data_IF_056551853844
#
_entry.id   IF_056551853844
#
_cell.length_a   1.000
_cell.length_b   1.000
_cell.length_c   1.000
_cell.angle_alpha   90.00
_cell.angle_beta   90.00
_cell.angle_gamma   90.00
#
_symmetry.space_group_name_H-M   'P 1'
#
loop_
_entity.id
_entity.type
_entity.pdbx_description
1 polymer ?
#
# COMPACT_ATOMS: atom_id res chain seq x y z
N UNK A 1 3.41 -6.01 -20.26
CA UNK A 1 2.65 -6.28 -19.39
C UNK A 1 2.66 -8.07 -19.18
N UNK A 2 3.82 -8.64 -19.23
CA UNK A 2 4.62 -10.06 -18.52
C UNK A 2 5.72 -9.93 -17.92
N UNK A 3 6.15 -8.73 -17.75
CA UNK A 3 6.97 -8.74 -16.39
C UNK A 3 6.64 -8.33 -15.08
N UNK A 4 5.83 -7.85 -14.96
CA UNK A 4 5.10 -7.89 -13.50
C UNK A 4 4.79 -9.02 -12.68
N UNK A 5 4.51 -9.97 -13.33
CA UNK A 5 3.77 -11.60 -12.64
C UNK A 5 5.40 -11.98 -12.06
N UNK A 6 6.05 -12.03 -12.80
CA UNK A 6 7.83 -12.58 -12.15
C UNK A 6 8.13 -11.76 -10.85
N UNK A 7 8.51 -10.50 -10.97
CA UNK A 7 8.44 -9.80 -9.84
C UNK A 7 7.40 -9.70 -8.19
N UNK A 8 6.26 -10.63 -8.33
CA UNK A 8 5.59 -10.89 -7.63
C UNK A 8 6.00 -12.32 -6.49
N UNK A 9 7.05 -13.39 -7.06
CA UNK A 9 7.55 -14.65 -7.22
C UNK A 9 8.77 -13.27 -6.64
N UNK A 10 9.36 -12.82 -6.54
CA UNK A 10 10.15 -12.38 -6.02
C UNK A 10 10.01 -11.87 -4.16
N UNK A 11 9.24 -10.71 -4.09
CA UNK A 11 8.66 -10.34 -3.13
C UNK A 11 7.81 -11.81 -2.03
N UNK A 12 7.30 -13.14 -2.72
CA UNK A 12 7.13 -13.74 -1.85
C UNK A 12 8.11 -14.53 -1.50
N UNK A 13 9.03 -14.85 -2.19
CA UNK A 13 10.68 -15.45 -1.39
C UNK A 13 11.58 -14.44 -0.36
N UNK A 14 11.26 -12.96 -0.32
CA UNK A 14 11.77 -12.70 0.58
C UNK A 14 10.84 -11.90 1.71
N UNK A 15 9.61 -12.05 1.58
CA UNK A 15 8.28 -11.93 2.27
C UNK A 15 8.21 -11.63 3.64
N UNK A 16 8.61 -12.19 4.13
CA UNK A 16 8.63 -11.51 5.98
C UNK A 16 9.66 -10.85 6.28
N UNK A 17 10.89 -10.84 5.27
CA UNK A 17 11.98 -9.72 6.10
C UNK A 17 11.58 -8.42 5.21
N UNK A 18 11.23 -8.31 4.31
CA UNK A 18 10.76 -7.25 3.99
C UNK A 18 9.74 -6.28 4.48
N UNK A 19 8.23 -7.42 4.90
CA UNK A 19 6.94 -6.53 5.23
C UNK A 19 7.82 -5.91 6.96
N UNK A 20 8.35 -6.90 7.35
CA UNK A 20 9.58 -6.66 8.78
C UNK A 20 10.46 -5.08 8.69
N UNK A 21 10.82 -5.18 7.88
CA UNK A 21 11.76 -3.91 7.22
C UNK A 21 10.60 -2.76 7.27
N UNK A 22 9.57 -2.46 6.77
CA UNK A 22 8.82 -1.54 6.17
C UNK A 22 8.02 -1.28 7.84
N UNK A 23 7.32 -2.28 8.74
CA UNK A 23 6.88 -1.95 10.01
C UNK A 23 7.53 -1.33 10.79
N UNK A 24 9.20 -2.18 11.17
CA UNK A 24 9.96 -1.50 11.64
C UNK A 24 10.15 0.38 11.23
N UNK A 25 10.45 0.58 9.78
CA UNK A 25 10.92 1.51 9.80
C UNK A 25 9.64 2.94 9.55
N UNK A 26 8.49 1.89 9.08
CA UNK A 26 7.06 2.83 9.39
C UNK A 26 6.46 3.86 11.32
N UNK A 27 7.46 2.51 12.02
CA UNK A 27 7.36 2.75 13.58
C UNK A 27 5.71 2.35 13.80
N UNK A 28 5.25 1.70 13.08
CA UNK A 28 3.06 1.75 13.28
C UNK A 28 2.98 0.97 14.24
N UNK A 29 2.46 1.41 15.08
CA UNK A 29 1.59 0.85 16.48
C UNK A 29 0.40 0.35 16.20
N UNK A 30 0.17 -0.57 16.97
CA UNK A 30 -1.51 -0.94 16.62
C UNK A 30 -2.59 0.21 17.11
N UNK A 31 -3.72 0.13 16.57
CA UNK A 31 -4.68 1.48 16.21
C UNK A 31 -4.35 2.38 15.70
N UNK A 32 -3.11 2.66 14.99
CA UNK A 32 -2.26 3.61 14.13
C UNK A 32 -3.37 3.41 13.06
N UNK A 33 -3.96 4.42 12.17
CA UNK A 33 -4.56 4.66 10.93
C UNK A 33 -3.40 5.08 9.77
N UNK A 34 -3.53 4.10 8.56
CA UNK A 34 -1.94 4.24 8.00
C UNK A 34 -2.55 3.44 6.53
N UNK A 35 -2.17 4.60 5.38
CA UNK A 35 -2.28 4.53 3.97
C UNK A 35 -1.46 4.37 3.44
N UNK A 36 -1.15 3.33 2.34
CA UNK A 36 -0.82 2.49 1.53
C UNK A 36 -0.95 3.50 0.20
N UNK A 37 0.32 4.14 -0.60
CA UNK A 37 -0.13 4.52 -1.80
C UNK A 37 0.72 3.80 -2.86
N UNK A 38 -0.29 3.54 -3.84
CA UNK A 38 0.03 2.04 -4.59
C UNK A 38 0.37 0.28 -3.89
N UNK A 39 -0.73 0.28 -3.37
CA UNK A 39 -0.69 -0.96 -2.60
C UNK A 39 -1.25 -2.13 -3.15
N UNK A 40 -1.68 -2.34 -4.71
CA UNK A 40 -1.84 -3.00 -5.44
C UNK A 40 -2.80 -3.95 -5.05
N UNK A 41 -2.76 -4.99 -5.17
CA UNK A 41 -3.66 -5.94 -4.10
C UNK A 41 -3.66 -5.33 -3.02
N UNK A 42 -3.21 -5.38 -2.00
CA UNK A 42 -3.21 -4.88 -0.62
C UNK A 42 -2.72 -6.47 0.39
N UNK A 43 -1.26 -6.94 -0.41
CA UNK A 43 -0.47 -7.80 0.37
C UNK A 43 0.18 -7.45 1.52
N UNK A 44 0.52 -6.15 1.73
CA UNK A 44 1.06 -5.54 2.87
C UNK A 44 0.35 -5.22 3.80
N UNK A 45 -0.79 -4.70 3.10
CA UNK A 45 -2.41 -4.50 4.28
C UNK A 45 -2.36 -5.41 4.95
N UNK A 46 -2.15 -6.46 4.69
CA UNK A 46 -3.00 -8.14 5.18
C UNK A 46 -2.10 -8.07 6.53
N UNK A 47 -0.68 -8.22 6.27
CA UNK A 47 0.28 -8.37 7.27
C UNK A 47 0.04 -6.98 8.38
N UNK A 48 -0.41 -6.15 7.85
CA UNK A 48 -0.63 -4.56 8.93
C UNK A 48 -1.85 -4.98 9.49
N UNK A 49 -2.73 -5.24 9.11
CA UNK A 49 -4.17 -5.60 9.54
C UNK A 49 -4.34 -6.66 10.73
N UNK A 50 -3.53 -7.88 10.45
CA UNK A 50 -2.96 -8.79 11.24
C UNK A 50 -2.29 -8.52 12.51
N UNK A 51 -1.91 -7.29 12.42
CA UNK A 51 -1.17 -6.18 13.25
C UNK A 51 -2.03 -5.68 14.30
N UNK A 52 -3.52 -5.61 13.83
CA UNK A 52 -4.57 -4.38 14.34
C UNK A 52 -4.06 -2.68 14.37
N UNK A 53 -3.45 -2.87 12.75
CA UNK A 53 -3.17 -1.35 12.26
C UNK A 53 -4.40 -1.40 11.68
N UNK A 54 -4.96 -0.43 11.25
CA UNK A 54 -5.85 0.59 10.60
C UNK A 54 -5.47 0.60 9.23
N UNK A 55 -4.92 -0.23 8.89
CA UNK A 55 -3.98 -0.44 7.33
C UNK A 55 -5.48 0.29 5.84
N UNK A 56 -5.14 1.06 5.38
CA UNK A 56 -5.81 1.46 3.91
C UNK A 56 -5.23 1.43 2.59
N UNK A 57 -5.02 1.02 1.74
CA UNK A 57 -4.30 1.29 0.15
C UNK A 57 -5.40 2.01 -0.75
N UNK A 58 -4.39 2.42 -1.66
CA UNK A 58 -4.75 2.78 -3.10
C UNK A 58 -4.50 2.19 -3.96
N UNK A 59 -4.72 1.85 -5.51
CA UNK A 59 -3.45 2.02 -6.51
C UNK A 59 -4.69 2.13 -7.42
N UNK A 60 -4.15 3.21 -8.61
CA UNK A 60 -4.65 3.55 -9.82
C UNK A 60 -5.20 1.77 -11.02
N UNK A 61 -4.66 0.98 -10.98
CA UNK A 61 -4.74 -0.48 -11.20
C UNK A 61 -6.18 -1.12 -10.64
N UNK A 62 -7.34 -0.49 -11.40
CA UNK A 62 -8.24 -0.93 -11.96
C UNK A 62 -8.67 -2.59 -11.17
N UNK A 63 -7.66 -3.43 -12.26
CA UNK A 63 -7.73 -4.62 -12.49
C UNK A 63 -6.61 -5.18 -11.12
N UNK A 64 -6.21 -4.94 -10.04
CA UNK A 64 -5.43 -4.78 -8.74
C UNK A 64 -6.60 -5.36 -7.93
N UNK A 65 -7.06 -3.29 -7.31
CA UNK A 65 -8.29 -3.70 -6.65
C UNK A 65 -9.23 -4.69 -7.13
N UNK A 66 -9.54 -4.61 -7.96
CA UNK A 66 -10.72 -6.14 -8.06
C UNK A 66 -9.86 -7.75 -7.76
N UNK A 67 -8.60 -7.50 -7.54
CA UNK A 67 -8.09 -8.76 -7.10
C UNK A 67 -8.14 -8.89 -5.63
N UNK A 68 -8.47 -7.93 -4.86
CA UNK A 68 -8.42 -6.96 -3.34
C UNK A 68 -8.21 -8.57 -2.83
N UNK A 69 -6.60 -8.96 -2.00
CA UNK A 69 -6.55 -9.86 -0.92
C UNK A 69 -7.17 -9.31 0.43
N UNK A 70 -7.45 -7.91 0.43
CA UNK A 70 -8.27 -7.27 1.96
C UNK A 70 -9.19 -6.41 1.48
N UNK A 71 -10.19 -6.10 2.26
CA UNK A 71 -11.63 -5.01 1.91
C UNK A 71 -11.11 -3.78 1.46
N UNK A 72 -9.93 -3.23 2.32
CA UNK A 72 -9.37 -1.33 2.47
C UNK A 72 -8.54 -1.62 1.21
N UNK A 73 -8.94 -1.70 0.14
CA UNK A 73 -8.19 -1.67 -0.85
C UNK A 73 -9.09 -0.66 -2.29
N UNK A 74 -8.72 0.23 -2.62
CA UNK A 74 -9.50 1.49 -3.39
C UNK A 74 -8.92 1.62 -4.42
N UNK A 75 -9.80 1.94 -5.29
CA UNK A 75 -9.24 2.21 -7.36
C UNK A 75 -8.90 4.10 -6.74
N UNK A 76 -7.95 4.72 -6.46
CA UNK A 76 -8.21 5.66 -6.59
C UNK A 76 -6.53 6.66 -7.32
N UNK A 77 -6.71 7.84 -7.42
CA UNK A 77 -5.29 8.76 -7.59
C UNK A 77 -4.36 9.15 -6.47
N UNK A 78 -3.57 9.05 -5.85
CA UNK A 78 -2.47 9.85 -5.62
C UNK A 78 -2.53 10.99 -5.29
N UNK A 79 -2.53 11.88 -6.95
CA UNK A 79 -2.71 13.30 -7.12
C UNK A 79 -4.30 13.70 -6.56
N UNK A 80 -5.30 13.11 -6.17
CA UNK A 80 -6.90 13.23 -6.24
C UNK A 80 -7.33 12.18 -4.91
N UNK A 81 -7.23 12.69 -3.79
CA UNK A 81 -7.38 11.67 -2.60
C UNK A 81 -8.50 12.15 -2.49
N UNK A 82 -9.75 11.15 -2.19
CA UNK A 82 -10.96 11.39 -1.57
C UNK A 82 -10.90 11.44 -0.11
N UNK A 83 -9.78 11.15 0.39
CA UNK A 83 -9.84 11.31 2.05
C UNK A 83 -9.75 12.81 2.85
N UNK A 84 -10.11 12.97 3.98
CA UNK A 84 -9.93 14.44 4.49
C UNK A 84 -8.78 14.86 5.35
N UNK A 85 -8.46 15.72 5.06
CA UNK A 85 -6.86 16.38 5.80
C UNK A 85 -6.67 15.59 6.52
N UNK A 86 -5.70 15.20 7.40
CA UNK A 86 -5.21 14.64 8.25
C UNK A 86 -5.72 13.37 9.18
N UNK A 87 -6.34 12.47 8.21
CA UNK A 87 -7.27 11.45 8.57
C UNK A 87 -6.19 9.92 8.65
N UNK A 88 -4.74 10.05 8.42
CA UNK A 88 -3.97 9.02 8.71
C UNK A 88 -2.83 9.72 9.36
N UNK A 89 -2.67 8.88 10.31
CA UNK A 89 -1.63 8.99 11.15
C UNK A 89 0.01 8.34 10.12
N UNK A 90 0.11 8.01 9.57
CA UNK A 90 1.40 7.45 8.97
C UNK A 90 0.61 7.02 7.39
N UNK A 91 1.33 8.21 6.19
CA UNK A 91 1.46 7.46 4.62
C UNK A 91 2.81 7.06 4.30
N UNK A 92 2.60 5.90 3.47
CA UNK A 92 3.49 5.07 2.69
C UNK A 92 3.77 4.73 1.80
N UNK A 93 4.51 4.71 0.72
CA UNK A 93 4.66 4.00 -0.46
C UNK A 93 5.70 3.58 -0.38
N UNK A 94 5.91 2.17 -1.79
CA UNK A 94 7.18 1.12 -1.96
C UNK A 94 6.78 0.94 -3.08
N UNK A 95 7.72 1.35 -3.94
CA UNK A 95 7.78 1.11 -5.81
C UNK A 95 6.65 1.85 -6.48
N UNK A 96 6.27 3.05 -6.34
CA UNK A 96 4.93 3.76 -6.53
C UNK A 96 5.23 4.94 -6.97
N UNK A 97 6.25 5.87 -6.14
CA UNK A 97 6.67 7.06 -6.21
C UNK A 97 7.03 7.57 -7.42
N UNK A 98 8.20 6.85 -8.57
CA UNK A 98 8.59 6.78 -9.84
C UNK A 98 7.62 6.85 -10.86
N UNK A 99 6.24 6.08 -10.39
CA UNK A 99 5.41 6.11 -11.19
C UNK A 99 4.57 6.99 -10.86
N UNK A 100 3.96 8.33 -9.96
CA UNK A 100 3.42 9.46 -10.01
C UNK A 100 3.67 10.81 -10.99
N UNK A 101 2.96 10.84 -12.09
CA UNK A 101 3.28 12.13 -13.04
C UNK A 101 3.77 13.40 -12.51
N UNK A 102 2.68 13.99 -11.34
CA UNK A 102 2.61 14.95 -10.64
C UNK A 102 2.91 14.44 -9.13
N UNK A 103 4.45 14.52 -9.03
CA UNK A 103 4.69 14.24 -7.67
C UNK A 103 4.47 15.71 -6.26
N UNK A 104 4.67 16.94 -7.37
CA UNK A 104 4.67 17.87 -6.27
C UNK A 104 3.13 17.99 -6.12
N UNK A 105 1.80 17.47 -6.67
CA UNK A 105 0.79 17.89 -6.15
C UNK A 105 0.28 16.53 -5.03
N UNK A 106 0.65 15.57 -5.40
CA UNK A 106 0.28 14.12 -4.44
C UNK A 106 1.29 14.80 -2.85
#
# INVERSE_FOLDING_TARGET
MKEASESYGFAFEFGPLWVGLVLKKLNVRPGERVLEIGCNRGMLLREFQKRKIDAIGIDVNKKAVQKKVVDEVYEMNAENLEFKNESFDKIYSVHTIEHIPNLKKA
#
